data_IF_480799829058
#
_entry.id   IF_480799829058
#
_cell.length_a   1.000
_cell.length_b   1.000
_cell.length_c   1.000
_cell.angle_alpha   90.00
_cell.angle_beta   90.00
_cell.angle_gamma   90.00
#
_symmetry.space_group_name_H-M   'P 1'
#
loop_
_entity.id
_entity.type
_entity.pdbx_description
1 polymer ?
#
# COMPACT_ATOMS: atom_id res chain seq x y z
N UNK A 1 -5.73 31.71 32.11
CA UNK A 1 -5.57 33.08 31.06
C UNK A 1 -5.70 32.59 29.49
N UNK A 2 -5.00 31.70 29.66
CA UNK A 2 -4.69 30.90 28.23
C UNK A 2 -5.83 30.99 27.38
N UNK A 3 -7.33 30.71 28.35
CA UNK A 3 -8.48 29.98 27.18
C UNK A 3 -9.32 31.82 26.61
N UNK A 4 -8.79 32.62 27.26
CA UNK A 4 -9.01 33.90 27.17
C UNK A 4 -8.28 34.54 25.64
N UNK A 5 -7.42 33.91 25.47
CA UNK A 5 -6.07 33.88 24.76
C UNK A 5 -6.85 33.72 23.29
N UNK A 6 -7.03 32.29 23.32
CA UNK A 6 -7.71 31.51 22.52
C UNK A 6 -8.91 31.99 21.86
N UNK A 7 -10.06 32.59 22.76
CA UNK A 7 -10.83 32.64 22.16
C UNK A 7 -10.81 34.24 21.17
N UNK A 8 -9.93 34.82 21.98
CA UNK A 8 -9.89 36.01 21.19
C UNK A 8 -8.72 36.36 19.49
N UNK A 9 -8.17 35.09 19.84
CA UNK A 9 -7.03 34.52 18.39
C UNK A 9 -8.07 33.72 17.78
N UNK A 10 -9.19 33.22 18.12
CA UNK A 10 -9.84 32.54 17.56
C UNK A 10 -11.17 33.71 16.46
N UNK A 11 -11.61 35.01 17.28
CA UNK A 11 -12.08 35.71 17.09
C UNK A 11 -11.86 36.24 15.94
N UNK A 12 -10.55 36.91 15.99
CA UNK A 12 -9.67 37.18 15.02
C UNK A 12 -9.58 36.67 13.41
N UNK A 13 -8.89 35.55 13.45
CA UNK A 13 -9.33 34.64 12.47
C UNK A 13 -10.81 34.40 11.72
N UNK A 14 -11.70 34.45 12.57
CA UNK A 14 -13.13 34.48 12.22
C UNK A 14 -13.29 35.47 11.20
N UNK A 15 -13.28 36.87 11.87
CA UNK A 15 -13.03 38.60 11.33
C UNK A 15 -12.27 38.13 9.64
N UNK A 16 -11.11 37.37 9.96
CA UNK A 16 -10.04 37.53 8.84
C UNK A 16 -10.77 36.62 7.83
N UNK A 17 -11.40 35.77 8.08
CA UNK A 17 -11.99 34.52 7.21
C UNK A 17 -13.14 35.45 6.57
N UNK A 18 -14.34 35.86 6.93
CA UNK A 18 -15.55 36.89 7.08
C UNK A 18 -14.74 38.06 5.76
N UNK A 19 -13.80 38.67 5.79
CA UNK A 19 -13.08 39.51 5.36
C UNK A 19 -12.84 38.76 3.70
N UNK A 20 -12.14 37.85 3.95
CA UNK A 20 -11.32 37.28 2.61
C UNK A 20 -11.50 35.39 2.88
N UNK A 21 -12.91 35.01 2.79
CA UNK A 21 -13.37 33.87 2.67
C UNK A 21 -12.22 32.67 1.43
N UNK A 22 -12.31 31.97 2.03
CA UNK A 22 -11.81 30.73 0.75
C UNK A 22 -12.87 30.18 0.37
N UNK A 23 -13.66 30.43 -0.70
CA UNK A 23 -14.19 29.52 -1.62
C UNK A 23 -13.76 28.07 -2.52
N UNK A 24 -13.87 27.16 -1.26
CA UNK A 24 -13.45 25.71 -2.11
C UNK A 24 -15.04 24.48 -1.65
N UNK A 25 -15.61 23.88 -2.65
CA UNK A 25 -16.55 22.83 -2.16
C UNK A 25 -16.14 21.60 -0.95
N UNK A 26 -14.98 22.01 -0.61
CA UNK A 26 -14.40 20.96 0.65
C UNK A 26 -14.14 21.89 1.75
N UNK A 27 -14.36 23.18 2.00
CA UNK A 27 -14.28 23.68 3.09
C UNK A 27 -15.76 24.79 3.60
N UNK A 28 -16.16 24.32 4.80
CA UNK A 28 -16.94 25.03 5.27
C UNK A 28 -16.85 25.64 6.47
N UNK A 29 -17.22 26.89 6.70
CA UNK A 29 -17.68 28.01 7.98
C UNK A 29 -17.87 27.18 9.00
N UNK A 30 -17.82 26.78 9.91
CA UNK A 30 -18.44 26.61 10.74
C UNK A 30 -18.79 27.47 12.21
N UNK A 31 -19.34 27.20 13.25
CA UNK A 31 -20.15 28.39 14.12
C UNK A 31 -18.49 28.43 15.02
N UNK A 32 -17.60 27.64 15.19
CA UNK A 32 -16.52 27.87 15.89
C UNK A 32 -15.42 27.47 15.58
N UNK A 33 -15.46 27.25 14.37
CA UNK A 33 -14.30 26.45 13.56
C UNK A 33 -14.49 25.95 11.84
N UNK A 34 -13.73 26.06 11.23
CA UNK A 34 -13.56 25.42 10.06
C UNK A 34 -13.24 24.15 9.66
N UNK A 35 -14.54 23.98 8.62
CA UNK A 35 -14.92 22.04 8.70
C UNK A 35 -14.48 22.00 7.28
N UNK A 36 -13.04 20.93 7.38
CA UNK A 36 -13.15 20.29 5.95
C UNK A 36 -13.47 18.95 5.37
N UNK A 37 -14.00 19.02 4.98
CA UNK A 37 -14.27 18.05 4.23
C UNK A 37 -14.19 17.49 2.65
N UNK A 38 -12.86 16.41 2.64
CA UNK A 38 -12.55 15.91 1.73
C UNK A 38 -12.34 14.63 1.45
N UNK A 39 -12.08 13.90 -0.10
CA UNK A 39 -11.72 12.87 -0.38
C UNK A 39 -10.57 12.23 0.63
N UNK A 40 -10.72 10.93 0.89
CA UNK A 40 -9.20 10.44 1.53
C UNK A 40 -8.13 10.06 0.55
N UNK A 41 -7.33 11.00 0.91
CA UNK A 41 -5.79 10.88 0.49
C UNK A 41 -4.92 11.33 1.22
N UNK A 42 -3.82 10.47 1.08
CA UNK A 42 -2.68 10.25 2.52
C UNK A 42 -2.09 11.33 2.16
N UNK A 43 -1.85 12.06 1.69
CA UNK A 43 -1.34 13.19 1.05
C UNK A 43 -2.42 14.42 1.43
N UNK A 44 -3.35 14.68 1.20
CA UNK A 44 -4.57 15.81 2.43
C UNK A 44 -4.11 15.55 3.56
N UNK A 45 -4.30 14.21 3.85
CA UNK A 45 -4.46 13.93 5.75
C UNK A 45 -2.84 14.30 6.07
N UNK A 46 -1.83 14.09 5.48
CA UNK A 46 -0.52 14.82 5.64
C UNK A 46 -0.85 16.53 5.79
N UNK A 47 -0.93 17.04 4.71
CA UNK A 47 -0.96 18.50 4.75
C UNK A 47 -1.99 18.73 5.90
N UNK A 48 -3.24 18.46 5.85
CA UNK A 48 -4.13 18.79 7.27
C UNK A 48 -3.46 18.46 8.67
N UNK A 49 -2.74 17.81 9.03
CA UNK A 49 -1.90 16.99 9.91
C UNK A 49 -1.32 18.21 10.85
N UNK A 50 -0.32 19.18 9.05
CA UNK A 50 0.50 20.28 9.83
C UNK A 50 0.07 21.35 9.64
N UNK A 51 -0.84 21.91 9.75
CA UNK A 51 -1.80 22.96 10.20
C UNK A 51 -1.89 22.44 12.01
N UNK A 52 -1.48 23.91 12.72
CA UNK A 52 -1.75 23.75 14.24
C UNK A 52 -3.34 23.24 14.62
N UNK A 53 -3.43 22.85 15.35
CA UNK A 53 -4.79 22.77 16.12
C UNK A 53 -5.65 22.10 15.38
N UNK A 54 -4.93 21.41 14.31
CA UNK A 54 -6.21 20.68 13.15
C UNK A 54 -6.49 18.78 13.73
N UNK A 55 -7.72 19.42 14.03
CA UNK A 55 -7.98 17.64 15.09
C UNK A 55 -9.16 17.20 13.73
N UNK A 56 -9.18 15.74 14.24
CA UNK A 56 -10.01 14.54 13.28
C UNK A 56 -11.19 14.65 13.52
N UNK A 57 -12.56 14.95 13.51
CA UNK A 57 -13.88 14.58 14.34
C UNK A 57 -14.29 13.29 13.12
N UNK A 58 -14.08 12.14 14.39
CA UNK A 58 -14.49 10.43 13.92
C UNK A 58 -16.09 10.58 13.77
N UNK A 59 -16.69 11.57 14.13
CA UNK A 59 -18.25 11.16 14.34
C UNK A 59 -18.94 11.97 13.02
N UNK A 60 -18.44 13.33 12.89
CA UNK A 60 -18.82 14.03 11.87
C UNK A 60 -18.02 13.52 10.54
N UNK A 61 -17.07 12.55 10.86
CA UNK A 61 -15.83 12.45 9.70
C UNK A 61 -15.68 13.49 9.06
N UNK A 62 -14.97 14.45 9.62
CA UNK A 62 -14.43 15.99 9.31
C UNK A 62 -13.33 16.34 9.73
N UNK A 63 -12.37 17.18 9.30
CA UNK A 63 -11.22 17.80 9.97
C UNK A 63 -11.81 19.34 10.37
N UNK A 64 -11.53 19.53 11.45
CA UNK A 64 -11.83 20.96 12.20
C UNK A 64 -10.54 20.76 12.55
N UNK A 65 -10.72 22.40 11.94
CA UNK A 65 -9.68 23.31 12.22
C UNK A 65 -9.69 24.71 12.78
N UNK A 66 -9.09 25.51 14.40
CA UNK A 66 -9.27 26.36 14.69
C UNK A 66 -9.60 27.85 13.57
N UNK A 67 -10.37 29.14 13.74
CA UNK A 67 -10.22 29.77 13.32
C UNK A 67 -8.66 30.78 13.38
N UNK A 68 -8.10 30.75 14.82
CA UNK A 68 -6.80 30.68 14.72
C UNK A 68 -5.81 30.57 14.08
N UNK A 69 -5.64 29.19 13.21
CA UNK A 69 -5.33 29.02 12.20
C UNK A 69 -5.61 28.55 10.71
N UNK A 70 -6.25 30.00 10.33
CA UNK A 70 -6.83 29.91 9.39
C UNK A 70 -5.51 30.69 8.48
N UNK A 71 -4.79 31.50 8.78
CA UNK A 71 -3.15 31.92 8.01
C UNK A 71 -2.51 30.32 7.25
N UNK A 72 -1.78 29.27 8.14
CA UNK A 72 -1.35 28.33 7.79
C UNK A 72 -2.54 27.69 7.13
N UNK A 73 -3.86 27.49 7.02
CA UNK A 73 -5.12 27.00 6.52
C UNK A 73 -4.82 27.00 4.92
N UNK A 74 -4.62 28.76 4.82
CA UNK A 74 -4.80 29.38 3.60
C UNK A 74 -3.25 29.13 2.82
N UNK A 75 -2.44 28.83 3.02
CA UNK A 75 -1.24 28.94 2.51
C UNK A 75 -0.98 27.47 2.01
N UNK A 76 -1.79 26.03 2.51
CA UNK A 76 -1.62 24.91 2.13
C UNK A 76 -3.00 24.70 1.47
N UNK A 77 -3.97 25.54 1.39
CA UNK A 77 -5.43 25.08 0.91
C UNK A 77 -5.67 24.41 -0.53
N UNK A 78 -4.42 25.55 -1.43
CA UNK A 78 -4.51 25.09 -2.60
C UNK A 78 -3.42 23.56 -3.21
N UNK A 79 -2.75 23.34 -2.67
CA UNK A 79 -2.23 21.92 -2.85
C UNK A 79 -3.40 20.82 -1.88
N UNK A 80 -3.92 21.10 -0.96
CA UNK A 80 -5.30 20.47 -0.70
C UNK A 80 -6.09 20.30 -1.17
N UNK A 81 -6.74 21.09 -2.60
CA UNK A 81 -7.68 21.13 -2.78
C UNK A 81 -7.39 20.71 -4.51
N UNK A 82 -6.10 21.06 -4.89
CA UNK A 82 -5.68 19.96 -6.19
C UNK A 82 -5.58 18.51 -5.95
N UNK A 83 -5.58 18.07 -4.53
CA UNK A 83 -5.28 17.17 -4.72
C UNK A 83 -6.72 16.27 -4.20
N UNK A 84 -7.45 16.95 -3.70
CA UNK A 84 -9.04 16.43 -2.93
C UNK A 84 -9.58 16.33 -4.79
N UNK A 85 -9.36 17.02 -5.60
CA UNK A 85 -10.05 17.17 -6.73
C UNK A 85 -8.98 15.90 -7.66
N UNK A 86 -8.01 15.22 -7.37
CA UNK A 86 -7.02 14.66 -8.03
C UNK A 86 -7.96 12.83 -7.56
N UNK A 87 -8.47 13.17 -6.48
CA UNK A 87 -8.98 12.18 -5.60
C UNK A 87 -10.10 11.69 -5.22
N UNK A 88 -10.85 12.52 -5.92
CA UNK A 88 -12.28 12.64 -6.10
C UNK A 88 -12.46 10.91 -7.02
N UNK A 89 -13.77 10.32 -6.21
CA UNK A 89 -13.69 9.05 -6.15
C UNK A 89 -14.22 8.93 -7.89
N UNK A 90 -14.82 10.18 -8.20
CA UNK A 90 -15.31 9.84 -9.57
C UNK A 90 -13.88 9.93 -10.68
N UNK A 91 -12.98 10.97 -10.52
CA UNK A 91 -11.65 11.29 -10.73
C UNK A 91 -10.90 9.99 -11.07
N UNK A 92 -11.04 8.65 -9.86
CA UNK A 92 -10.26 7.44 -9.91
C UNK A 92 -11.37 6.68 -11.02
N UNK A 93 -12.68 6.40 -10.75
CA UNK A 93 -13.74 5.90 -11.88
C UNK A 93 -13.51 6.07 -13.03
N UNK A 94 -13.39 7.55 -13.54
CA UNK A 94 -13.03 8.27 -14.92
C UNK A 94 -11.70 7.55 -15.52
N UNK A 95 -10.77 7.16 -14.32
CA UNK A 95 -8.96 7.10 -14.69
C UNK A 95 -9.42 5.45 -14.65
N UNK A 96 -10.05 5.14 -14.43
CA UNK A 96 -10.69 3.24 -14.40
C UNK A 96 -11.13 3.33 -16.03
N UNK A 97 -11.67 3.56 -16.32
CA UNK A 97 -12.80 4.03 -17.22
C UNK A 97 -11.98 3.90 -18.51
N UNK A 98 -11.08 5.16 -18.48
CA UNK A 98 -10.26 5.61 -19.48
C UNK A 98 -8.86 4.34 -19.75
N UNK A 99 -8.38 3.46 -18.62
CA UNK A 99 -7.97 2.29 -18.61
C UNK A 99 -8.51 1.31 -19.15
N UNK A 100 -9.80 1.27 -19.11
CA UNK A 100 -10.44 0.16 -19.36
C UNK A 100 -10.49 -0.03 -20.61
N UNK A 101 -10.53 -1.62 -20.65
CA UNK A 101 -9.63 -1.71 -22.03
C UNK A 101 -8.73 -1.43 -23.32
N UNK A 102 -7.50 -0.77 -22.32
CA UNK A 102 -6.14 -0.71 -22.56
C UNK A 102 -5.41 -2.35 -22.64
N UNK A 103 -4.24 -2.17 -23.50
CA UNK A 103 -3.45 -3.29 -23.16
C UNK A 103 -2.71 -3.72 -22.12
N UNK A 104 -2.55 -2.79 -21.14
CA UNK A 104 -1.90 -2.39 -19.73
C UNK A 104 -2.99 -3.37 -18.85
N UNK A 105 -4.28 -2.64 -19.11
CA UNK A 105 -5.48 -3.27 -18.04
C UNK A 105 -5.76 -5.45 -18.08
N UNK A 106 -5.24 -5.64 -19.15
CA UNK A 106 -5.27 -7.01 -19.60
C UNK A 106 -4.12 -7.42 -19.20
N UNK A 107 -2.92 -7.19 -19.46
CA UNK A 107 -1.86 -7.24 -18.79
C UNK A 107 -1.57 -7.57 -17.42
N UNK A 108 -1.92 -6.39 -16.29
CA UNK A 108 -2.29 -6.61 -15.37
C UNK A 108 -3.66 -7.42 -14.76
N UNK A 109 -4.40 -7.64 -15.35
CA UNK A 109 -5.50 -8.76 -15.34
C UNK A 109 -4.45 -9.95 -15.42
N UNK A 110 -4.16 -10.00 -16.67
CA UNK A 110 -3.25 -11.71 -16.59
C UNK A 110 -2.22 -11.94 -15.82
N UNK A 111 -1.47 -10.84 -15.04
CA UNK A 111 -0.58 -10.85 -13.97
C UNK A 111 -1.31 -11.10 -13.20
N UNK A 112 -2.27 -10.56 -12.62
CA UNK A 112 -3.04 -10.66 -11.06
C UNK A 112 -3.92 -12.16 -11.16
N UNK A 113 -4.38 -12.77 -12.78
CA UNK A 113 -5.07 -14.62 -12.91
C UNK A 113 -3.70 -15.19 -12.57
N UNK A 114 -1.93 -15.03 -13.22
CA UNK A 114 -1.31 -15.77 -12.64
C UNK A 114 -0.40 -15.59 -11.39
N UNK A 115 -0.46 -14.71 -10.48
CA UNK A 115 -0.01 -14.56 -9.35
C UNK A 115 -1.54 -15.29 -8.64
N UNK A 116 -2.60 -14.99 -8.51
CA UNK A 116 -3.61 -16.21 -8.16
C UNK A 116 -3.62 -17.64 -7.87
N UNK A 117 -2.47 -18.52 -9.14
CA UNK A 117 -2.02 -19.58 -9.33
C UNK A 117 -1.27 -20.26 -7.78
N UNK A 118 -0.44 -19.16 -7.12
CA UNK A 118 0.19 -19.46 -6.55
C UNK A 118 1.30 -20.80 -6.76
N UNK A 119 1.24 -20.69 -8.23
CA UNK A 119 3.00 -21.52 -8.49
C UNK A 119 3.67 -20.81 -8.89
N UNK A 120 4.99 -21.18 -8.86
CA UNK A 120 6.26 -20.68 -9.29
C UNK A 120 7.24 -21.37 -10.20
N UNK A 121 8.02 -21.02 -10.76
CA UNK A 121 8.52 -21.96 -12.10
C UNK A 121 10.33 -22.01 -11.26
N UNK A 122 10.30 -23.83 -11.70
CA UNK A 122 11.89 -24.15 -11.15
C UNK A 122 12.82 -24.68 -12.45
N UNK A 123 13.94 -24.29 -12.48
CA UNK A 123 14.48 -25.12 -13.57
C UNK A 123 14.68 -26.53 -13.10
N UNK A 124 14.43 -27.21 -13.79
CA UNK A 124 14.41 -29.26 -13.77
C UNK A 124 16.19 -29.02 -13.43
N UNK A 125 16.96 -28.37 -13.61
CA UNK A 125 18.48 -28.59 -13.41
C UNK A 125 19.07 -28.39 -11.98
N UNK A 126 18.06 -27.57 -11.53
CA UNK A 126 18.56 -26.80 -10.36
C UNK A 126 17.56 -26.00 -9.61
N UNK A 127 16.98 -27.44 -8.72
CA UNK A 127 15.52 -27.55 -7.74
C UNK A 127 16.05 -26.89 -6.68
N UNK A 128 15.18 -26.01 -5.64
CA UNK A 128 15.19 -25.53 -4.36
C UNK A 128 14.93 -26.78 -3.37
N UNK A 129 15.70 -26.21 -2.27
CA UNK A 129 15.24 -26.99 -1.09
C UNK A 129 13.83 -27.00 -0.46
N UNK A 130 13.23 -27.90 -0.26
CA UNK A 130 11.64 -27.39 -0.33
C UNK A 130 11.26 -27.45 1.09
N UNK A 131 11.73 -27.17 2.31
CA UNK A 131 12.12 -27.22 3.63
C UNK A 131 12.60 -26.13 4.05
N UNK A 132 12.96 -24.99 3.43
CA UNK A 132 13.73 -24.03 3.53
C UNK A 132 13.29 -22.47 3.00
N UNK A 133 12.94 -21.61 3.86
CA UNK A 133 12.94 -19.98 3.06
C UNK A 133 13.60 -19.99 1.91
N UNK A 134 13.31 -19.58 0.63
CA UNK A 134 13.71 -19.46 -0.73
C UNK A 134 13.52 -17.95 -1.39
N UNK A 135 14.18 -17.15 -1.40
CA UNK A 135 13.78 -16.16 -1.86
C UNK A 135 13.95 -16.08 -3.53
N UNK A 136 12.61 -15.30 -4.13
CA UNK A 136 12.94 -15.63 -5.75
C UNK A 136 11.66 -14.03 -6.21
N UNK A 137 12.08 -14.22 -7.42
CA UNK A 137 11.03 -12.50 -7.56
C UNK A 137 9.84 -12.21 -7.31
N UNK A 138 9.48 -13.23 -6.64
CA UNK A 138 7.80 -12.46 -5.68
C UNK A 138 8.27 -12.70 -4.53
N UNK A 139 9.34 -13.02 -4.28
CA UNK A 139 10.02 -12.51 -2.35
C UNK A 139 10.05 -14.20 -1.80
N UNK A 140 9.86 -13.74 -0.98
CA UNK A 140 9.95 -15.14 0.45
C UNK A 140 9.48 -16.18 0.41
N UNK A 141 9.48 -17.32 0.18
CA UNK A 141 8.45 -18.76 0.07
C UNK A 141 9.21 -19.61 0.16
N UNK A 142 8.03 -20.83 0.98
CA UNK A 142 8.43 -21.80 0.87
C UNK A 142 7.61 -23.10 -0.01
N UNK A 143 8.61 -23.75 -0.58
CA UNK A 143 8.05 -24.52 -1.78
C UNK A 143 7.51 -26.06 -1.28
N UNK A 144 6.16 -26.15 -1.41
CA UNK A 144 5.69 -27.35 -0.72
C UNK A 144 5.47 -28.53 -1.96
N UNK A 145 6.13 -28.04 -2.74
CA UNK A 145 6.22 -29.45 -4.41
C UNK A 145 6.23 -29.23 -5.37
N UNK A 146 6.35 -29.91 -6.54
CA UNK A 146 6.37 -29.86 -7.81
C UNK A 146 5.04 -30.60 -8.37
N UNK A 147 4.22 -30.35 -9.05
CA UNK A 147 2.98 -31.11 -9.86
C UNK A 147 3.71 -31.80 -11.39
N UNK A 148 5.21 -31.63 -11.37
CA UNK A 148 5.26 -32.19 -12.46
C UNK A 148 4.88 -31.89 -13.83
N UNK A 149 4.23 -30.90 -13.87
CA UNK A 149 3.97 -30.33 -15.04
C UNK A 149 5.22 -28.85 -15.72
N UNK A 150 5.58 -29.33 -16.41
CA UNK A 150 6.51 -28.22 -17.34
C UNK A 150 5.57 -26.87 -17.89
N UNK A 151 6.16 -25.78 -17.56
CA UNK A 151 6.31 -24.40 -17.74
C UNK A 151 6.92 -24.30 -18.98
N UNK A 152 6.47 -23.49 -19.59
CA UNK A 152 6.11 -23.01 -20.63
C UNK A 152 6.80 -21.67 -21.01
N UNK A 153 8.43 -21.41 -21.32
CA UNK A 153 8.87 -20.65 -21.60
C UNK A 153 8.58 -18.63 -21.41
N UNK A 154 7.65 -19.04 -22.48
CA UNK A 154 7.13 -17.56 -22.81
C UNK A 154 6.41 -17.40 -21.48
N UNK A 155 5.37 -17.99 -21.09
CA UNK A 155 4.72 -17.89 -20.11
C UNK A 155 5.50 -17.48 -18.63
N UNK A 156 6.61 -18.20 -18.85
CA UNK A 156 8.09 -17.90 -17.57
C UNK A 156 8.43 -16.28 -17.57
N UNK A 157 8.65 -15.86 -18.80
CA UNK A 157 9.17 -14.61 -19.62
C UNK A 157 8.22 -13.52 -18.94
N UNK A 158 6.94 -13.83 -19.03
CA UNK A 158 5.89 -13.01 -19.39
C UNK A 158 5.19 -12.38 -17.74
N UNK A 159 5.78 -13.75 -17.13
CA UNK A 159 5.12 -13.54 -15.80
C UNK A 159 5.94 -12.93 -14.72
N UNK A 160 7.30 -13.88 -14.57
CA UNK A 160 7.93 -14.23 -13.58
C UNK A 160 9.38 -13.67 -13.99
N UNK A 161 10.85 -14.14 -14.81
CA UNK A 161 11.82 -13.40 -15.17
C UNK A 161 11.93 -14.12 -16.82
N UNK A 162 12.57 -13.32 -17.05
CA UNK A 162 13.23 -13.61 -18.50
C UNK A 162 14.04 -14.90 -18.64
N UNK A 163 13.28 -15.65 -19.03
CA UNK A 163 14.23 -17.66 -18.85
C UNK A 163 15.21 -17.48 -20.11
N UNK A 164 15.97 -18.42 -20.01
CA UNK A 164 16.98 -19.12 -21.10
C UNK A 164 16.13 -19.56 -21.96
N UNK A 165 16.41 -19.67 -23.30
CA UNK A 165 15.37 -20.17 -24.77
C UNK A 165 16.24 -22.12 -23.99
N UNK A 166 17.20 -22.34 -23.77
CA UNK A 166 17.48 -24.20 -22.86
C UNK A 166 16.51 -24.43 -21.90
N UNK A 167 16.31 -23.25 -20.68
CA UNK A 167 15.85 -23.89 -19.30
C UNK A 167 14.71 -24.33 -19.34
N UNK A 168 14.40 -25.60 -18.74
CA UNK A 168 13.50 -26.20 -18.57
C UNK A 168 12.80 -26.03 -17.23
N UNK A 169 11.81 -25.26 -17.53
CA UNK A 169 11.14 -24.84 -16.10
C UNK A 169 9.92 -26.17 -15.94
N UNK A 170 9.61 -26.53 -14.58
CA UNK A 170 8.47 -27.08 -13.94
C UNK A 170 7.88 -26.27 -12.81
N UNK A 171 6.91 -26.65 -12.64
CA UNK A 171 5.70 -25.86 -11.80
C UNK A 171 5.81 -25.87 -10.54
N UNK A 172 6.12 -25.29 -9.52
CA UNK A 172 5.87 -25.75 -7.98
C UNK A 172 5.06 -24.85 -7.42
N UNK A 173 4.13 -25.71 -6.46
CA UNK A 173 3.02 -25.05 -5.51
C UNK A 173 4.30 -24.13 -4.06
N UNK A 174 3.69 -23.00 -3.95
CA UNK A 174 3.86 -22.34 -3.03
C UNK A 174 3.61 -22.07 -1.69
N UNK A 175 4.02 -21.47 -0.50
CA UNK A 175 3.23 -21.19 0.57
C UNK A 175 4.03 -19.42 0.68
N UNK A 176 3.39 -18.21 1.47
CA UNK A 176 4.51 -17.87 2.84
C UNK A 176 4.78 -18.16 3.41
N UNK A 177 5.91 -18.42 4.01
CA UNK A 177 6.52 -18.71 5.41
C UNK A 177 5.68 -17.98 6.73
N UNK A 178 5.38 -18.71 7.89
CA UNK A 178 5.10 -18.37 9.02
C UNK A 178 5.98 -17.58 9.57
N UNK A 179 5.62 -16.64 10.44
CA UNK A 179 6.62 -15.46 11.03
C UNK A 179 7.75 -16.36 11.75
N UNK A 180 7.56 -17.41 12.54
CA UNK A 180 8.22 -18.66 13.13
C UNK A 180 9.66 -18.55 12.42
N UNK A 181 8.78 -19.45 11.05
CA UNK A 181 9.53 -20.08 10.38
C UNK A 181 10.44 -19.26 9.62
N UNK A 182 10.40 -17.63 9.60
CA UNK A 182 10.56 -17.06 8.48
C UNK A 182 12.08 -16.66 9.73
N UNK A 183 11.65 -16.60 10.98
CA UNK A 183 13.07 -15.82 12.13
C UNK A 183 13.80 -17.21 12.08
N UNK A 184 13.46 -18.69 12.24
CA UNK A 184 14.62 -19.58 12.42
C UNK A 184 15.24 -19.67 11.23
N UNK A 185 15.03 -19.05 10.05
CA UNK A 185 16.16 -18.81 8.97
C UNK A 185 17.11 -17.83 9.26
N UNK A 186 18.72 -18.91 8.66
CA UNK A 186 19.58 -18.12 8.69
C UNK A 186 19.44 -17.35 7.29
N UNK A 187 19.70 -15.99 7.48
CA UNK A 187 20.20 -15.12 6.14
C UNK A 187 21.56 -15.45 5.58
N UNK A 188 21.56 -15.61 4.28
CA UNK A 188 22.84 -15.26 3.07
C UNK A 188 23.32 -13.91 3.31
N UNK A 189 24.92 -14.07 3.64
CA UNK A 189 25.56 -12.86 3.86
C UNK A 189 25.73 -12.11 2.07
N UNK A 190 25.82 -12.94 1.28
CA UNK A 190 26.28 -12.34 0.00
C UNK A 190 24.81 -12.04 -0.48
N UNK A 191 24.62 -10.78 -1.44
CA UNK A 191 23.11 -10.80 -2.38
C UNK A 191 23.47 -11.31 -3.44
N UNK A 192 22.44 -12.03 -4.25
CA UNK A 192 22.21 -13.15 -5.33
C UNK A 192 22.74 -12.49 -6.54
N UNK A 193 23.68 -13.35 -7.14
CA UNK A 193 24.56 -13.15 -8.18
C UNK A 193 23.74 -13.34 -9.25
N UNK A 194 23.81 -12.78 -10.47
CA UNK A 194 23.30 -12.49 -11.70
C UNK A 194 22.63 -14.09 -12.45
N UNK A 195 23.75 -15.28 -11.94
CA UNK A 195 23.46 -16.25 -12.50
C UNK A 195 22.19 -16.92 -11.28
N UNK A 196 22.01 -16.20 -9.87
CA UNK A 196 21.20 -17.09 -9.34
C UNK A 196 19.61 -16.40 -9.49
N UNK A 197 19.89 -14.77 -10.02
CA UNK A 197 18.39 -14.48 -10.28
C UNK A 197 18.24 -14.92 -11.59
N UNK A 198 18.91 -14.98 -12.58
CA UNK A 198 18.66 -15.92 -14.15
C UNK A 198 18.05 -17.73 -13.63
N UNK A 199 18.85 -18.29 -12.66
CA UNK A 199 17.79 -19.19 -11.78
C UNK A 199 16.82 -19.31 -11.62
N UNK A 200 16.35 -17.88 -10.74
CA UNK A 200 14.64 -17.60 -10.13
C UNK A 200 14.56 -17.59 -8.75
N UNK A 201 15.98 -18.48 -8.47
CA UNK A 201 15.73 -18.33 -6.76
C UNK A 201 17.14 -18.37 -6.16
N UNK A 202 16.89 -17.91 -4.59
CA UNK A 202 18.46 -17.86 -4.09
C UNK A 202 18.27 -17.93 -2.54
N UNK A 203 18.85 -18.51 -1.96
CA UNK A 203 18.70 -18.11 -0.33
C UNK A 203 18.44 -16.33 -0.29
N UNK A 204 17.93 -16.56 0.84
CA UNK A 204 17.23 -15.02 1.60
C UNK A 204 18.33 -14.14 2.11
N UNK A 205 18.66 -12.82 1.69
CA UNK A 205 19.06 -11.88 2.67
C UNK A 205 18.91 -11.36 3.32
N UNK A 206 19.18 -11.03 4.42
CA UNK A 206 18.64 -9.93 5.89
C UNK A 206 17.67 -9.26 5.41
N UNK A 207 17.85 -8.16 4.35
CA UNK A 207 16.90 -7.07 3.89
C UNK A 207 15.22 -8.18 3.54
N UNK A 208 15.76 -8.87 2.52
CA UNK A 208 14.07 -9.77 2.25
C UNK A 208 13.80 -10.23 3.36
N UNK A 209 14.36 -11.69 4.31
CA UNK A 209 13.69 -11.64 5.47
C UNK A 209 12.88 -10.52 6.12
N UNK A 210 13.50 -9.66 6.32
CA UNK A 210 13.12 -7.92 7.15
C UNK A 210 11.84 -7.94 6.79
N UNK A 211 11.73 -7.70 5.36
CA UNK A 211 10.61 -7.42 4.36
C UNK A 211 9.42 -8.85 5.08
N UNK A 212 9.94 -9.66 4.87
CA UNK A 212 8.66 -10.90 4.90
C UNK A 212 8.52 -11.21 6.45
N UNK A 213 9.18 -11.00 7.08
CA UNK A 213 8.57 -10.76 8.37
C UNK A 213 7.97 -9.57 9.08
N UNK A 214 7.98 -8.45 8.30
CA UNK A 214 6.99 -7.39 8.63
C UNK A 214 5.80 -7.67 7.96
N UNK A 215 5.89 -8.19 6.39
CA UNK A 215 4.20 -8.77 5.55
C UNK A 215 3.75 -9.79 6.94
N UNK A 216 4.49 -10.85 7.48
CA UNK A 216 3.47 -11.85 8.30
C UNK A 216 2.98 -11.82 9.27
N UNK A 217 3.81 -9.99 10.14
CA UNK A 217 3.15 -9.78 11.50
C UNK A 217 2.24 -8.91 10.78
N UNK A 218 2.64 -8.30 9.07
CA UNK A 218 1.11 -7.11 9.52
C UNK A 218 -0.30 -7.87 8.90
N UNK A 219 -0.43 -9.22 8.00
CA UNK A 219 -0.95 -10.15 7.88
C UNK A 219 -1.59 -10.97 9.48
N UNK A 220 -0.76 -11.34 10.01
CA UNK A 220 -1.37 -12.21 11.30
C UNK A 220 -2.15 -10.49 11.79
N UNK A 221 -1.72 -9.43 12.21
CA UNK A 221 -2.27 -8.47 13.32
C UNK A 221 -3.76 -7.93 12.18
N UNK A 222 -3.93 -8.57 10.86
CA UNK A 222 -5.11 -7.80 10.36
C UNK A 222 -6.19 -9.40 10.26
N UNK A 223 -5.54 -10.49 10.47
CA UNK A 223 -6.35 -11.48 10.31
C UNK A 223 -7.03 -11.44 12.23
N UNK A 224 -6.38 -11.35 13.04
CA UNK A 224 -6.84 -10.63 14.04
C UNK A 224 -7.62 -9.57 14.65
N UNK A 225 -8.02 -8.85 13.50
CA UNK A 225 -8.83 -7.47 13.84
C UNK A 225 -10.04 -8.10 13.10
N UNK A 226 -10.17 -9.09 12.06
CA UNK A 226 -11.27 -9.10 11.17
C UNK A 226 -11.99 -10.43 12.35
N UNK A 227 -11.29 -11.21 12.73
CA UNK A 227 -12.09 -12.15 13.58
C UNK A 227 -12.21 -11.71 15.00
N UNK A 228 -12.30 -10.00 15.71
CA UNK A 228 -12.28 -9.51 16.62
C UNK A 228 -14.06 -8.95 15.94
N UNK A 229 -13.70 -8.30 14.67
CA UNK A 229 -15.07 -7.55 14.24
C UNK A 229 -16.22 -8.40 13.72
N UNK A 230 -16.03 -9.59 13.67
CA UNK A 230 -16.76 -11.16 13.43
C UNK A 230 -17.66 -11.05 14.31
N UNK A 231 -16.61 -11.46 15.23
CA UNK A 231 -17.57 -11.55 16.77
C UNK A 231 -17.87 -10.69 17.26
N UNK A 232 -17.51 -9.12 17.29
CA UNK A 232 -18.55 -7.89 17.81
C UNK A 232 -19.62 -7.76 17.09
N UNK A 233 -20.16 -8.46 15.91
CA UNK A 233 -20.69 -8.17 14.46
C UNK A 233 -22.48 -9.32 14.83
N UNK A 234 -22.06 -10.38 15.84
CA UNK A 234 -22.99 -10.65 16.11
C UNK A 234 -23.74 -10.78 17.22
#
# INVERSE_FOLDING_TARGET
MEAQQDIFADEKGRDAFVFEPIESRYLNAGATALEIRTPYSRSIVNEIREIPYARWDADRRLWTVPYRSLFELRQRWADIEAEAERSEPEARKARRDALKGTEEEEDSKARARERRRKRYPISLGHSPPFERAIATHVGVVFFTGTNGELADPGTVSDFYFPAGDDDLFVWATWRRGSLEELVRTWPERMPPTSADLKRGWWFPTLDELRQARREARSKTKARRRNSEKSQSGG
#
